data_IF_749497843346
#
_entry.id   IF_749497843346
#
_cell.length_a   1.000
_cell.length_b   1.000
_cell.length_c   1.000
_cell.angle_alpha   90.00
_cell.angle_beta   90.00
_cell.angle_gamma   90.00
#
_symmetry.space_group_name_H-M   'P 1'
#
loop_
_entity.id
_entity.type
_entity.pdbx_description
1 polymer ?
#
# COMPACT_ATOMS: atom_id res chain seq x y z
N UNK A 1 -1.21 -27.95 -4.00
CA UNK A 1 -0.94 -27.95 -2.51
C UNK A 1 -0.76 -26.83 -1.28
N UNK A 2 -0.99 -26.94 -0.10
CA UNK A 2 -1.40 -26.03 0.93
C UNK A 2 -0.53 -24.88 0.99
N UNK A 3 1.00 -25.23 0.36
CA UNK A 3 2.16 -24.54 0.98
C UNK A 3 2.11 -23.27 -0.58
N UNK A 4 1.61 -24.19 -1.59
CA UNK A 4 1.65 -23.31 -2.68
C UNK A 4 0.11 -22.25 -2.61
N UNK A 5 -0.41 -22.89 -2.24
CA UNK A 5 -2.00 -21.97 -2.19
C UNK A 5 -1.86 -20.76 -1.11
N UNK A 6 -0.74 -21.34 0.05
CA UNK A 6 -0.37 -20.35 1.11
C UNK A 6 0.65 -19.04 0.14
N UNK A 7 1.12 -19.87 -0.46
CA UNK A 7 2.08 -18.65 -0.79
C UNK A 7 1.04 -17.67 -2.03
N UNK A 8 0.36 -18.19 -3.04
CA UNK A 8 -0.30 -17.16 -3.99
C UNK A 8 -1.19 -16.56 -3.07
N UNK A 9 -1.80 -16.84 -1.99
CA UNK A 9 -2.20 -16.12 -1.28
C UNK A 9 -1.69 -14.94 -0.63
N UNK A 10 -0.36 -15.49 -0.30
CA UNK A 10 0.40 -14.10 0.38
C UNK A 10 0.84 -13.06 -0.83
N UNK A 11 0.53 -13.46 -1.74
CA UNK A 11 1.17 -12.42 -3.00
C UNK A 11 2.29 -12.58 -3.79
N UNK A 12 2.68 -13.84 -3.44
CA UNK A 12 4.26 -13.96 -3.74
C UNK A 12 4.27 -13.92 -5.59
N UNK A 13 5.43 -14.20 -6.18
CA UNK A 13 4.93 -14.11 -7.71
C UNK A 13 5.39 -15.94 -7.97
N UNK A 14 5.68 -15.75 -8.96
CA UNK A 14 5.65 -17.21 -9.65
C UNK A 14 7.23 -17.59 -9.38
N UNK A 15 7.56 -16.67 -9.21
CA UNK A 15 9.09 -17.06 -8.92
C UNK A 15 9.64 -17.63 -7.21
N UNK A 16 8.87 -17.00 -6.99
CA UNK A 16 8.87 -16.38 -5.16
C UNK A 16 8.64 -17.95 -5.34
N UNK A 17 6.91 -18.34 -5.16
CA UNK A 17 6.44 -19.43 -4.98
C UNK A 17 7.47 -21.07 -5.37
N UNK A 18 7.91 -20.78 -6.80
CA UNK A 18 8.58 -21.79 -7.12
C UNK A 18 10.00 -22.19 -6.39
N UNK A 19 10.68 -20.82 -5.68
CA UNK A 19 11.70 -21.01 -4.84
C UNK A 19 11.88 -21.81 -3.71
N UNK A 20 10.44 -21.04 -3.16
CA UNK A 20 10.07 -21.11 -1.87
C UNK A 20 9.77 -22.94 -1.51
N UNK A 21 9.14 -23.53 -2.75
CA UNK A 21 8.71 -24.92 -2.91
C UNK A 21 9.84 -25.92 -3.08
N UNK A 22 10.88 -25.38 -3.62
CA UNK A 22 11.98 -25.77 -4.06
C UNK A 22 12.89 -26.29 -3.05
N UNK A 23 12.79 -24.89 -2.02
CA UNK A 23 13.75 -25.19 -0.47
C UNK A 23 13.11 -26.04 0.33
N UNK A 24 11.50 -26.02 0.05
CA UNK A 24 10.99 -27.03 0.85
C UNK A 24 11.16 -28.45 0.93
N UNK A 25 11.31 -29.14 -0.58
CA UNK A 25 11.86 -29.96 -0.95
C UNK A 25 12.94 -30.76 -0.89
N UNK A 26 13.96 -29.57 -0.34
CA UNK A 26 15.17 -30.17 0.14
C UNK A 26 15.87 -29.61 0.92
N UNK A 27 14.63 -29.37 2.13
CA UNK A 27 15.05 -29.06 3.78
C UNK A 27 15.74 -27.87 3.85
N UNK A 28 15.96 -26.65 2.73
CA UNK A 28 16.99 -25.99 3.40
C UNK A 28 16.02 -24.40 3.89
N UNK A 29 15.47 -25.06 5.03
CA UNK A 29 15.18 -24.40 5.79
C UNK A 29 14.95 -22.65 6.25
N UNK A 30 16.36 -22.35 6.16
CA UNK A 30 16.70 -21.18 6.26
C UNK A 30 16.80 -20.40 5.46
N UNK A 31 16.96 -21.47 4.19
CA UNK A 31 16.96 -20.35 2.74
C UNK A 31 15.51 -19.57 2.32
N UNK A 32 14.12 -20.60 2.91
CA UNK A 32 12.91 -20.78 2.41
C UNK A 32 12.29 -19.62 3.69
N UNK A 33 13.32 -19.42 4.87
CA UNK A 33 12.65 -18.48 5.76
C UNK A 33 12.92 -16.78 5.30
N UNK A 34 14.24 -16.93 4.41
CA UNK A 34 14.78 -15.75 3.88
C UNK A 34 13.84 -15.29 3.06
N UNK A 35 13.58 -16.39 2.59
CA UNK A 35 12.67 -15.89 1.06
C UNK A 35 11.57 -15.45 1.03
N UNK A 36 10.67 -15.47 2.49
CA UNK A 36 9.47 -15.53 3.53
C UNK A 36 9.76 -14.03 3.82
N UNK A 37 11.00 -13.73 4.28
CA UNK A 37 10.81 -12.47 5.28
C UNK A 37 11.51 -11.54 4.16
N UNK A 38 11.75 -11.70 2.99
CA UNK A 38 12.01 -10.57 2.24
C UNK A 38 11.01 -10.27 1.16
N UNK A 39 9.93 -11.19 1.36
CA UNK A 39 8.61 -10.91 0.65
C UNK A 39 7.75 -10.00 1.91
N UNK A 40 8.06 -10.63 2.79
CA UNK A 40 7.13 -9.80 4.05
C UNK A 40 7.81 -8.14 4.24
N UNK A 41 9.00 -7.80 3.82
CA UNK A 41 9.61 -6.61 4.12
C UNK A 41 8.71 -5.74 2.67
N UNK A 42 8.51 -6.59 1.58
CA UNK A 42 8.37 -5.91 -0.22
C UNK A 42 7.11 -5.31 0.71
N UNK A 43 6.10 -5.89 1.46
CA UNK A 43 4.86 -5.81 1.47
C UNK A 43 4.63 -4.50 2.35
N UNK A 44 5.75 -4.62 3.73
CA UNK A 44 5.61 -3.64 4.44
C UNK A 44 5.42 -2.21 4.46
N UNK A 45 6.86 -2.40 2.83
CA UNK A 45 7.35 -0.96 2.12
C UNK A 45 6.35 -0.94 1.32
N UNK A 46 5.38 -1.29 1.12
CA UNK A 46 4.46 -1.18 0.18
C UNK A 46 3.30 -0.38 0.82
N UNK A 47 3.22 -1.10 2.41
CA UNK A 47 2.66 -0.22 3.44
C UNK A 47 2.92 1.06 3.69
N UNK A 48 3.87 1.29 3.64
CA UNK A 48 4.82 2.38 4.20
C UNK A 48 4.19 3.55 3.37
N UNK A 49 4.79 2.83 2.13
CA UNK A 49 4.19 3.72 0.76
C UNK A 49 2.48 4.83 0.91
N UNK A 50 1.66 3.33 0.82
CA UNK A 50 0.61 3.92 0.95
C UNK A 50 0.30 4.56 2.37
N UNK A 51 1.06 4.34 3.19
CA UNK A 51 0.83 5.53 4.60
C UNK A 51 0.74 6.65 4.35
N UNK A 52 2.14 6.72 3.58
CA UNK A 52 2.36 8.34 3.59
C UNK A 52 1.76 9.01 2.38
N UNK A 53 1.31 8.40 1.30
CA UNK A 53 0.45 8.79 0.27
C UNK A 53 -0.88 9.59 0.95
N UNK A 54 -1.60 8.56 1.91
CA UNK A 54 -2.70 9.05 2.33
C UNK A 54 -2.18 9.97 3.18
N UNK A 55 -1.27 10.34 4.17
CA UNK A 55 -0.88 11.25 4.80
C UNK A 55 -1.09 13.15 3.52
N UNK A 56 -0.53 12.65 2.16
CA UNK A 56 -0.41 13.65 1.90
C UNK A 56 -1.47 14.30 1.35
N UNK A 57 -2.61 12.87 0.80
CA UNK A 57 -3.76 13.37 0.59
C UNK A 57 -4.20 13.93 1.81
N UNK A 58 -4.57 13.58 3.21
CA UNK A 58 -5.03 14.43 4.25
C UNK A 58 -5.11 15.46 4.74
N UNK A 59 -3.43 15.29 4.33
CA UNK A 59 -2.78 17.04 4.42
C UNK A 59 -3.65 18.45 3.30
N UNK A 60 -3.31 17.72 1.89
CA UNK A 60 -4.24 18.17 0.52
C UNK A 60 -5.51 18.80 1.27
N UNK A 61 -6.28 17.88 1.67
CA UNK A 61 -7.56 18.07 1.93
C UNK A 61 -7.42 19.24 3.05
N UNK A 62 -6.92 18.99 3.94
CA UNK A 62 -6.72 19.93 4.84
C UNK A 62 -6.76 21.47 4.30
N UNK A 63 -5.49 21.84 3.84
CA UNK A 63 -5.59 22.79 2.96
C UNK A 63 -6.70 23.37 2.44
N UNK A 64 -6.99 22.53 1.39
CA UNK A 64 -7.88 23.06 0.53
C UNK A 64 -9.22 23.29 1.49
N UNK A 65 -9.42 22.91 2.68
CA UNK A 65 -10.39 23.40 3.40
C UNK A 65 -10.66 24.52 3.99
N UNK A 66 -9.27 24.50 4.60
CA UNK A 66 -8.79 25.72 5.25
C UNK A 66 -9.05 27.05 4.14
N UNK A 67 -8.53 26.74 2.86
CA UNK A 67 -8.50 27.99 2.06
C UNK A 67 -9.92 28.05 1.31
N UNK A 68 -10.74 26.92 1.27
CA UNK A 68 -12.25 27.23 1.41
C UNK A 68 -12.79 28.13 2.59
N UNK A 69 -12.29 28.05 3.00
CA UNK A 69 -12.99 28.48 4.56
C UNK A 69 -12.64 30.12 4.64
N UNK A 70 -11.39 30.23 4.61
CA UNK A 70 -10.96 31.51 3.92
C UNK A 70 -11.28 32.22 2.96
N UNK A 71 -11.93 31.70 1.98
CA UNK A 71 -12.04 32.37 0.69
C UNK A 71 -13.68 32.14 1.42
N UNK A 72 -14.51 31.69 1.96
CA UNK A 72 -16.02 32.49 2.17
C UNK A 72 -16.21 33.67 2.44
N UNK A 73 -14.98 34.06 2.74
CA UNK A 73 -15.17 35.63 3.99
C UNK A 73 -14.73 36.40 2.69
N UNK A 74 -14.69 36.01 1.63
CA UNK A 74 -13.96 36.66 0.48
C UNK A 74 -14.98 35.73 -0.63
N UNK A 75 -15.40 35.85 -1.70
CA UNK A 75 -15.94 35.31 -2.89
C UNK A 75 -15.03 34.63 -3.13
N UNK A 76 -15.46 33.83 -3.41
CA UNK A 76 -15.31 32.82 -3.86
C UNK A 76 -15.18 32.13 -4.71
N UNK A 77 -15.02 32.23 -5.51
CA UNK A 77 -15.73 31.63 -7.09
C UNK A 77 -15.73 30.47 -6.80
N UNK A 78 -15.68 29.38 -7.52
CA UNK A 78 -15.67 28.71 -7.58
C UNK A 78 -15.00 27.64 -7.26
N UNK A 79 -14.64 27.42 -6.66
CA UNK A 79 -13.65 26.59 -6.75
C UNK A 79 -14.50 25.96 -5.69
N UNK A 80 -14.65 25.37 -5.30
CA UNK A 80 -15.54 24.92 -4.68
C UNK A 80 -16.10 23.83 -4.77
N UNK A 81 -16.29 23.40 -4.46
CA UNK A 81 -16.86 22.54 -4.32
C UNK A 81 -16.46 21.35 -4.91
N UNK A 82 -16.42 21.33 -5.33
CA UNK A 82 -16.71 20.01 -6.01
C UNK A 82 -15.46 19.26 -5.45
N UNK A 83 -14.74 19.23 -5.32
CA UNK A 83 -14.06 18.25 -4.70
C UNK A 83 -14.21 18.06 -3.90
N UNK A 84 -14.43 18.47 -2.94
CA UNK A 84 -14.82 17.66 -1.86
C UNK A 84 -15.11 16.78 -2.04
N UNK A 85 -15.13 15.92 -2.29
CA UNK A 85 -15.90 15.13 -1.50
C UNK A 85 -15.75 14.55 -2.46
N UNK A 86 -15.72 14.11 -2.33
CA UNK A 86 -14.96 12.90 -2.44
C UNK A 86 -14.50 12.50 -3.46
N UNK A 87 -14.25 12.36 -3.43
CA UNK A 87 -13.28 12.70 -3.88
C UNK A 87 -12.56 11.86 -3.22
N UNK A 88 -12.10 11.53 -2.92
CA UNK A 88 -11.29 10.89 -3.20
C UNK A 88 -11.06 10.14 -2.37
#
# INVERSE_FOLDING_TARGET
EALRQNLEDAGCDEETVERCLDCARQGRTQEQLRLLSAHRRLLLDAVHRCEKQITCLDYLVFQIEREDRAGQSGPPPGRKKPTKKGTL
#
